data_IF_258353701876
#
_entry.id   IF_258353701876
#
_cell.length_a   1.000
_cell.length_b   1.000
_cell.length_c   1.000
_cell.angle_alpha   90.00
_cell.angle_beta   90.00
_cell.angle_gamma   90.00
#
_symmetry.space_group_name_H-M   'P 1'
#
loop_
_entity.id
_entity.type
_entity.pdbx_description
1 polymer ?
#
# COMPACT_ATOMS: atom_id res chain seq x y z
N UNK A 1 -21.80 -3.26 -27.99
CA UNK A 1 -21.31 -3.32 -26.36
C UNK A 1 -20.30 -4.45 -26.90
N UNK A 2 -19.18 -4.36 -26.81
CA UNK A 2 -17.84 -5.52 -26.71
C UNK A 2 -17.71 -5.84 -25.47
N UNK A 3 -18.08 -7.09 -25.84
CA UNK A 3 -17.74 -8.55 -24.26
C UNK A 3 -15.98 -8.34 -24.51
N UNK A 4 -15.08 -7.94 -23.82
CA UNK A 4 -13.78 -8.42 -24.06
C UNK A 4 -13.96 -9.53 -23.20
N UNK A 5 -14.09 -10.44 -23.68
CA UNK A 5 -13.38 -12.01 -23.26
C UNK A 5 -11.84 -12.01 -22.19
N UNK A 6 -11.85 -11.63 -21.31
CA UNK A 6 -10.77 -11.87 -20.52
C UNK A 6 -10.36 -13.39 -20.92
N UNK A 7 -9.17 -13.50 -20.99
CA UNK A 7 -8.40 -14.82 -21.02
C UNK A 7 -7.82 -14.98 -19.22
N UNK A 8 -8.69 -16.15 -18.45
CA UNK A 8 -7.88 -16.69 -17.68
C UNK A 8 -7.85 -16.36 -16.68
N UNK A 9 -8.20 -15.56 -15.69
CA UNK A 9 -7.53 -14.97 -14.12
C UNK A 9 -8.50 -14.95 -13.35
N UNK A 10 -8.76 -15.51 -12.69
CA UNK A 10 -9.77 -15.64 -11.87
C UNK A 10 -9.10 -14.71 -10.59
N UNK A 11 -10.23 -13.98 -9.84
CA UNK A 11 -9.17 -13.00 -8.62
C UNK A 11 -10.62 -13.30 -7.53
N UNK A 12 -10.27 -13.26 -5.77
CA UNK A 12 -10.44 -13.65 -5.03
C UNK A 12 -10.41 -12.55 -4.29
N UNK A 13 -11.38 -12.20 -2.93
CA UNK A 13 -10.94 -10.78 -2.19
C UNK A 13 -11.02 -11.47 -0.95
N UNK A 14 -10.55 -11.84 0.40
CA UNK A 14 -10.05 -12.04 1.61
C UNK A 14 -11.19 -11.49 2.51
N UNK A 15 -11.94 -12.36 2.91
CA UNK A 15 -12.93 -11.89 4.23
C UNK A 15 -13.22 -12.61 5.56
N UNK A 16 -12.32 -13.32 5.35
CA UNK A 16 -11.67 -14.06 6.69
C UNK A 16 -10.38 -14.05 6.76
N UNK A 17 -9.31 -13.78 7.84
CA UNK A 17 -8.23 -14.01 8.14
C UNK A 17 -7.93 -14.54 9.37
N UNK A 18 -9.02 -14.69 9.85
CA UNK A 18 -9.01 -14.90 11.42
C UNK A 18 -7.60 -16.28 12.02
N UNK A 19 -7.46 -17.03 11.27
CA UNK A 19 -6.22 -18.46 11.38
C UNK A 19 -5.21 -18.18 10.49
N UNK A 20 -5.02 -16.96 9.92
CA UNK A 20 -3.77 -16.55 9.19
C UNK A 20 -3.47 -15.16 8.98
N UNK A 21 -3.50 -14.09 10.16
CA UNK A 21 -3.73 -13.23 10.20
C UNK A 21 -2.39 -12.75 9.97
N UNK A 22 -1.04 -13.25 9.65
CA UNK A 22 0.38 -12.83 8.87
C UNK A 22 0.16 -12.93 7.59
N UNK A 23 -0.42 -14.43 7.13
CA UNK A 23 -0.35 -14.64 5.22
C UNK A 23 -1.65 -14.07 4.70
N UNK A 24 -2.91 -13.74 5.18
CA UNK A 24 -3.47 -12.99 4.86
C UNK A 24 -4.17 -11.59 5.20
N UNK A 25 -3.82 -11.10 4.55
CA UNK A 25 -4.84 -9.40 4.49
C UNK A 25 -6.04 -9.48 4.24
N UNK A 26 -6.80 -9.11 4.99
CA UNK A 26 -8.31 -8.43 5.03
C UNK A 26 -8.80 -7.92 3.96
N UNK A 27 -9.74 -7.95 2.91
CA UNK A 27 -10.32 -7.33 2.18
C UNK A 27 -9.17 -7.17 0.85
N UNK A 28 -7.91 -7.92 0.89
CA UNK A 28 -7.09 -7.72 -0.46
C UNK A 28 -7.76 -8.88 -1.51
N UNK A 29 -7.25 -8.18 -2.62
CA UNK A 29 -7.53 -9.09 -3.71
C UNK A 29 -6.48 -9.91 -4.06
N UNK A 30 -6.12 -11.16 -4.07
CA UNK A 30 -5.89 -12.76 -4.49
C UNK A 30 -5.67 -12.87 -5.78
N UNK A 31 -4.94 -13.23 -6.89
CA UNK A 31 -4.90 -14.01 -8.07
C UNK A 31 -5.22 -15.67 -7.60
N UNK A 32 -5.98 -16.31 -8.24
CA UNK A 32 -6.65 -17.73 -7.98
C UNK A 32 -5.37 -18.14 -9.20
N UNK A 33 -4.55 -19.10 -8.82
CA UNK A 33 -4.02 -20.48 -9.67
C UNK A 33 -5.30 -21.62 -9.45
N UNK A 34 -5.43 -21.85 -11.01
CA UNK A 34 -6.70 -23.14 -11.02
C UNK A 34 -5.78 -24.50 -10.77
N UNK A 35 -6.48 -24.79 -9.85
CA UNK A 35 -5.90 -26.14 -9.27
C UNK A 35 -7.27 -27.15 -9.05
N UNK A 36 -7.25 -27.56 -9.88
CA UNK A 36 -8.94 -29.15 -10.33
C UNK A 36 -9.29 -29.56 -8.55
N UNK A 37 -7.37 -30.13 -8.54
CA UNK A 37 -7.17 -30.95 -7.22
C UNK A 37 -7.99 -29.99 -5.99
N UNK A 38 -7.54 -29.22 -5.85
CA UNK A 38 -8.22 -28.24 -4.78
C UNK A 38 -9.13 -27.26 -4.75
N UNK A 39 -9.92 -27.69 -6.21
CA UNK A 39 -11.20 -27.45 -5.70
C UNK A 39 -11.98 -28.56 -5.56
N UNK A 40 -11.88 -29.78 -5.95
CA UNK A 40 -12.45 -30.95 -5.14
C UNK A 40 -12.46 -31.02 -3.94
N UNK A 41 -11.67 -30.24 -3.03
CA UNK A 41 -11.73 -30.41 -1.51
C UNK A 41 -12.34 -28.99 -1.31
N UNK A 42 -12.88 -28.10 -1.67
CA UNK A 42 -12.95 -26.75 -1.34
C UNK A 42 -11.82 -25.63 -0.67
N UNK A 43 -10.59 -26.24 -1.62
CA UNK A 43 -9.48 -25.12 -1.38
C UNK A 43 -9.26 -24.58 -2.70
N UNK A 44 -8.78 -23.32 -2.34
CA UNK A 44 -8.47 -22.04 -3.38
C UNK A 44 -6.79 -22.25 -3.21
N UNK A 45 -6.31 -21.98 -4.75
CA UNK A 45 -4.43 -21.30 -4.80
C UNK A 45 -4.68 -20.44 -4.86
N UNK A 46 -3.98 -19.17 -3.71
CA UNK A 46 -3.55 -18.39 -4.48
C UNK A 46 -2.15 -17.88 -4.56
N UNK A 47 -2.38 -16.64 -5.26
CA UNK A 47 -0.73 -15.88 -5.08
C UNK A 47 -0.61 -14.77 -4.91
N UNK A 48 0.20 -14.54 -3.73
CA UNK A 48 0.55 -13.87 -3.16
C UNK A 48 1.64 -12.80 -3.92
N UNK A 49 1.79 -11.22 -2.81
CA UNK A 49 3.10 -10.34 -3.65
C UNK A 49 4.47 -10.71 -4.08
N UNK A 50 4.67 -12.12 -2.95
CA UNK A 50 6.44 -12.43 -3.82
C UNK A 50 6.08 -13.19 -4.55
N UNK A 51 5.11 -13.86 -5.14
CA UNK A 51 4.67 -14.51 -6.16
C UNK A 51 4.31 -15.79 -5.67
N UNK A 52 4.49 -16.48 -4.49
CA UNK A 52 4.22 -17.94 -4.26
C UNK A 52 2.79 -18.01 -3.91
N UNK A 53 2.64 -19.05 -4.34
CA UNK A 53 1.45 -20.06 -4.44
C UNK A 53 1.13 -20.60 -3.07
N UNK A 54 -0.10 -20.50 -2.59
CA UNK A 54 -0.37 -20.44 -1.03
C UNK A 54 -2.01 -21.34 -1.11
N UNK A 55 -2.29 -22.33 -0.70
CA UNK A 55 -3.44 -23.27 -0.63
C UNK A 55 -4.32 -22.69 0.67
N UNK A 56 -5.33 -22.52 0.51
CA UNK A 56 -6.53 -22.01 1.73
C UNK A 56 -7.66 -22.85 1.27
N UNK A 57 -8.66 -23.03 2.11
CA UNK A 57 -9.97 -23.25 2.19
C UNK A 57 -10.80 -22.02 1.41
N UNK A 58 -11.58 -22.44 0.57
CA UNK A 58 -12.12 -21.11 -0.68
C UNK A 58 -13.48 -20.31 0.63
N UNK A 59 -13.81 -20.99 1.74
CA UNK A 59 -14.98 -20.51 2.70
C UNK A 59 -14.39 -18.79 3.06
N UNK A 60 -12.99 -18.54 2.88
CA UNK A 60 -12.21 -17.56 3.16
C UNK A 60 -12.21 -16.25 2.04
N UNK A 61 -12.40 -16.66 1.03
CA UNK A 61 -12.72 -15.98 0.16
C UNK A 61 -13.76 -15.93 -0.88
N UNK A 62 -14.30 -14.62 -1.35
CA UNK A 62 -15.14 -14.54 -2.18
C UNK A 62 -14.59 -13.86 -3.75
N UNK A 63 -15.16 -14.73 -4.98
CA UNK A 63 -14.99 -14.37 -6.37
C UNK A 63 -14.90 -13.35 -6.71
N UNK A 64 -14.32 -12.22 -7.50
CA UNK A 64 -14.65 -11.23 -7.99
C UNK A 64 -14.18 -10.91 -9.81
N UNK A 65 -15.02 -10.62 -10.08
CA UNK A 65 -15.08 -10.12 -11.71
C UNK A 65 -14.50 -8.88 -11.46
N UNK A 66 -13.14 -8.29 -11.96
CA UNK A 66 -12.48 -6.98 -12.09
C UNK A 66 -12.59 -6.60 -13.69
N UNK A 67 -12.93 -5.10 -13.81
CA UNK A 67 -12.79 -4.71 -14.78
C UNK A 67 -11.36 -4.60 -15.18
N UNK A 68 -10.63 -4.81 -16.58
CA UNK A 68 -9.17 -4.88 -17.14
C UNK A 68 -8.31 -3.93 -16.85
N UNK A 69 -9.12 -2.67 -16.50
CA UNK A 69 -8.48 -1.74 -15.82
C UNK A 69 -7.53 -1.77 -14.44
N UNK A 70 -8.75 -2.52 -13.36
CA UNK A 70 -8.49 -2.74 -12.13
C UNK A 70 -7.73 -3.93 -11.79
N UNK A 71 -7.85 -5.13 -12.99
CA UNK A 71 -6.80 -6.56 -12.82
C UNK A 71 -5.58 -6.02 -13.55
N UNK A 72 -5.28 -5.02 -14.20
CA UNK A 72 -3.63 -4.38 -14.29
C UNK A 72 -3.16 -3.70 -13.02
N UNK A 73 -4.09 -2.75 -12.19
CA UNK A 73 -3.66 -2.15 -11.00
C UNK A 73 -2.95 -3.22 -10.20
N UNK A 74 -3.97 -4.28 -9.54
CA UNK A 74 -4.19 -5.02 -8.94
C UNK A 74 -2.44 -5.92 -9.47
N UNK A 75 -2.04 -6.56 -10.60
CA UNK A 75 -1.18 -7.26 -11.04
C UNK A 75 0.19 -6.33 -10.83
N UNK A 76 -0.05 -4.76 -10.58
CA UNK A 76 1.16 -4.13 -10.49
C UNK A 76 1.27 -3.40 -9.24
N UNK A 77 0.70 -4.05 -8.26
CA UNK A 77 0.47 -3.24 -6.77
C UNK A 77 1.25 -4.65 -6.46
N UNK A 78 1.16 -6.15 -6.61
CA UNK A 78 1.45 -7.45 -6.04
C UNK A 78 2.75 -7.11 -5.84
N UNK A 79 3.51 -5.93 -6.30
CA UNK A 79 5.04 -6.15 -6.43
C UNK A 79 5.80 -4.78 -5.58
N UNK A 80 4.77 -4.01 -5.15
CA UNK A 80 5.21 -3.02 -4.24
C UNK A 80 4.63 -3.09 -2.19
N UNK A 81 5.67 -3.40 -1.53
CA UNK A 81 5.21 -3.60 -0.48
C UNK A 81 3.97 -1.81 -0.07
N UNK A 82 2.77 -2.35 0.96
CA UNK A 82 2.07 -1.72 1.12
C UNK A 82 3.08 -0.76 1.56
N UNK A 83 3.18 0.97 1.31
CA UNK A 83 3.40 1.89 1.85
C UNK A 83 2.94 2.35 3.14
N UNK A 84 3.33 1.20 3.87
CA UNK A 84 2.96 2.03 5.37
C UNK A 84 2.77 2.69 5.90
N UNK A 85 1.76 3.58 6.29
CA UNK A 85 1.29 4.77 6.29
C UNK A 85 2.02 5.10 7.60
N UNK A 86 3.39 5.39 7.19
CA UNK A 86 4.00 6.23 8.54
C UNK A 86 3.38 7.47 8.40
N UNK A 87 2.28 7.56 9.36
CA UNK A 87 2.12 8.83 9.77
C UNK A 87 2.77 10.09 10.20
N UNK A 88 3.55 10.39 9.49
CA UNK A 88 4.56 11.50 9.52
C UNK A 88 3.58 12.83 9.35
N UNK A 89 3.19 13.17 10.44
CA UNK A 89 2.70 14.39 10.54
C UNK A 89 3.79 15.34 9.72
N UNK A 90 3.66 16.19 8.48
CA UNK A 90 4.38 16.77 8.14
C UNK A 90 4.13 18.09 9.28
N UNK A 91 5.74 18.72 10.04
CA UNK A 91 5.41 19.80 10.97
C UNK A 91 4.92 21.26 9.84
N UNK A 92 3.90 21.54 10.91
CA UNK A 92 3.72 22.97 10.22
C UNK A 92 5.02 23.79 9.70
N UNK A 93 5.05 24.21 8.63
CA UNK A 93 6.02 25.19 8.09
C UNK A 93 6.00 26.89 8.89
N UNK A 94 6.35 26.43 10.06
CA UNK A 94 6.78 27.52 11.05
C UNK A 94 7.33 28.74 9.80
N UNK A 95 6.55 29.89 9.59
CA UNK A 95 6.78 30.85 9.35
C UNK A 95 7.94 31.74 9.64
N UNK A 96 9.13 31.86 9.14
CA UNK A 96 9.49 32.37 9.47
C UNK A 96 9.12 34.00 10.41
N UNK A 97 9.49 34.03 11.33
CA UNK A 97 9.69 35.25 12.12
C UNK A 97 10.58 36.32 11.66
N UNK A 98 10.26 37.28 10.74
CA UNK A 98 11.11 38.40 10.54
C UNK A 98 11.42 39.08 11.85
N UNK A 99 12.30 39.40 12.72
CA UNK A 99 12.78 39.95 13.28
C UNK A 99 13.34 41.35 12.78
N UNK A 100 12.38 42.57 13.44
CA UNK A 100 12.37 44.04 12.81
C UNK A 100 13.62 44.29 12.70
N UNK A 101 13.96 45.28 12.11
CA UNK A 101 15.02 46.52 12.18
C UNK A 101 15.36 47.28 13.34
N UNK A 102 16.66 47.12 13.58
CA UNK A 102 16.54 48.34 15.00
C UNK A 102 18.12 48.44 15.23
N UNK A 103 18.61 49.21 15.16
CA UNK A 103 19.83 49.48 15.56
C UNK A 103 19.50 51.00 16.57
N UNK A 104 20.36 50.75 17.85
CA UNK A 104 21.02 51.83 17.51
C UNK A 104 22.47 51.91 18.39
N UNK A 105 23.42 53.04 17.72
CA UNK A 105 24.29 53.51 18.02
C UNK A 105 24.73 53.96 19.74
N UNK A 106 25.83 53.40 20.73
CA UNK A 106 26.02 54.34 21.57
C UNK A 106 27.95 54.34 21.48
N UNK A 107 28.60 55.79 20.75
CA UNK A 107 29.58 56.80 21.07
C UNK A 107 30.78 55.53 22.24
N UNK A 108 31.99 55.77 21.43
CA UNK A 108 33.08 56.80 21.38
C UNK A 108 33.57 56.85 22.72
N UNK A 109 35.07 56.16 23.32
CA UNK A 109 36.42 56.54 23.79
C UNK A 109 37.58 56.45 23.17
N UNK A 110 38.27 57.65 22.80
CA UNK A 110 39.38 58.03 22.90
C UNK A 110 40.38 57.35 23.97
N UNK A 111 41.26 56.58 23.69
CA UNK A 111 43.10 56.95 24.30
C UNK A 111 43.88 56.54 23.04
N UNK A 112 44.84 57.90 23.64
CA UNK A 112 46.23 58.09 22.71
C UNK A 112 47.06 57.71 23.61
N UNK A 113 48.51 57.78 23.33
CA UNK A 113 49.55 57.76 23.51
C UNK A 113 50.12 56.06 24.83
N UNK A 114 51.11 55.94 25.01
CA UNK A 114 52.54 56.69 24.15
C UNK A 114 53.62 56.12 23.70
#
# INVERSE_FOLDING_TARGET
MKRTKTNGKQFVVCTNNSDYPASLELHKIYQVLPDERAAEDDFVRVIDERGEDYLYSADRFVPVDLPQKVERSVMRTSREPPMLATNAMRPPRHGSLARPSGSPRTHRTHARRS
#
